data_IF_156630973274
#
_entry.id   IF_156630973274
#
_cell.length_a   1.000
_cell.length_b   1.000
_cell.length_c   1.000
_cell.angle_alpha   90.00
_cell.angle_beta   90.00
_cell.angle_gamma   90.00
#
_symmetry.space_group_name_H-M   'P 1'
#
loop_
_entity.id
_entity.type
_entity.pdbx_description
1 polymer ?
#
# COMPACT_ATOMS: atom_id res chain seq x y z
N UNK A 1 -19.31 -0.62 5.03
CA UNK A 1 -18.77 0.67 3.62
C UNK A 1 -19.42 0.07 2.59
N UNK A 2 -21.29 0.87 2.66
CA UNK A 2 -21.96 1.02 1.04
C UNK A 2 -22.17 2.58 0.93
N UNK A 3 -21.15 2.89 0.20
CA UNK A 3 -21.07 4.40 -1.03
C UNK A 3 -20.81 4.14 -1.98
N UNK A 4 -21.79 4.61 -2.64
CA UNK A 4 -22.75 4.37 -4.03
C UNK A 4 -22.39 3.00 -4.57
N UNK A 5 -23.61 2.97 -5.43
CA UNK A 5 -23.71 1.90 -6.41
C UNK A 5 -23.54 2.36 -7.55
N UNK A 6 -22.39 2.32 -7.63
CA UNK A 6 -21.87 2.36 -9.10
C UNK A 6 -21.64 1.21 -9.86
N UNK A 7 -22.12 1.03 -10.97
CA UNK A 7 -21.68 -0.46 -11.57
C UNK A 7 -20.77 -1.10 -11.71
N UNK A 8 -20.71 -2.74 -11.04
CA UNK A 8 -18.89 -3.14 -11.38
C UNK A 8 -18.71 -3.25 -12.53
N UNK A 9 -17.39 -2.26 -12.83
CA UNK A 9 -17.03 -2.30 -14.05
C UNK A 9 -15.49 -3.01 -14.15
N UNK A 10 -15.50 -4.34 -14.77
CA UNK A 10 -14.82 -4.98 -14.43
C UNK A 10 -13.19 -4.63 -15.12
N UNK A 11 -13.14 -3.37 -14.58
CA UNK A 11 -10.97 -3.17 -14.92
C UNK A 11 -10.51 -2.55 -13.90
N UNK A 12 -9.65 -3.46 -12.89
CA UNK A 12 -8.85 -3.00 -12.61
C UNK A 12 -7.31 -4.17 -13.35
N UNK A 13 -6.65 -3.62 -13.97
CA UNK A 13 -5.02 -4.27 -14.20
C UNK A 13 -4.12 -4.15 -13.37
N UNK A 14 -3.85 -5.35 -13.06
CA UNK A 14 -2.68 -5.48 -12.09
C UNK A 14 -1.23 -5.42 -12.96
N UNK A 15 -1.35 -4.13 -12.47
CA UNK A 15 0.19 -3.20 -12.60
C UNK A 15 0.70 -3.38 -11.39
N UNK A 16 1.60 -4.00 -10.76
CA UNK A 16 2.13 -3.53 -9.49
C UNK A 16 3.44 -2.89 -10.37
N UNK A 17 4.22 -1.64 -9.90
CA UNK A 17 5.35 -0.84 -9.89
C UNK A 17 6.31 -1.53 -9.01
N UNK A 18 7.13 -1.60 -9.94
CA UNK A 18 8.85 -2.28 -8.85
C UNK A 18 9.53 -0.74 -8.76
N UNK A 19 10.01 0.12 -8.13
CA UNK A 19 10.83 1.31 -8.17
C UNK A 19 11.90 0.31 -7.40
N UNK A 20 13.51 0.43 -7.67
CA UNK A 20 14.27 -0.01 -7.46
C UNK A 20 15.35 1.20 -7.51
N UNK A 21 16.19 1.14 -6.42
CA UNK A 21 17.44 2.33 -5.94
C UNK A 21 18.80 1.27 -6.10
N UNK A 22 19.79 1.82 -6.93
CA UNK A 22 20.66 0.80 -7.50
C UNK A 22 22.09 1.54 -6.90
N UNK A 23 23.10 0.91 -6.29
CA UNK A 23 24.15 1.51 -6.20
C UNK A 23 25.16 0.75 -6.75
N UNK A 24 26.24 1.26 -7.99
CA UNK A 24 26.58 0.74 -8.94
C UNK A 24 25.69 -0.29 -9.85
N UNK A 25 25.82 -1.44 -9.73
CA UNK A 25 24.86 -2.73 -10.38
C UNK A 25 24.42 -3.50 -9.42
N UNK A 26 24.10 -2.69 -7.89
CA UNK A 26 23.51 -3.60 -6.99
C UNK A 26 22.34 -2.61 -6.39
N UNK A 27 21.29 -4.13 -6.25
CA UNK A 27 19.87 -3.22 -5.75
C UNK A 27 20.16 -3.41 -4.32
N UNK A 28 20.03 -2.37 -3.64
CA UNK A 28 20.07 -1.36 -2.10
C UNK A 28 18.88 -1.12 -1.52
N UNK A 29 17.42 -1.23 -2.39
CA UNK A 29 16.54 -1.05 -1.76
C UNK A 29 15.56 -0.89 -2.89
N UNK A 30 13.76 -0.86 -2.46
CA UNK A 30 12.68 -1.24 -3.54
C UNK A 30 12.13 -0.33 -2.82
N UNK A 31 10.84 0.07 -3.21
CA UNK A 31 9.73 -0.02 -3.13
C UNK A 31 8.70 -0.39 -4.03
N UNK A 32 7.71 -1.15 -3.74
CA UNK A 32 6.44 -1.98 -4.40
C UNK A 32 5.26 -1.38 -4.14
N UNK A 33 4.51 -0.69 -5.27
CA UNK A 33 3.16 0.06 -5.28
C UNK A 33 2.29 -0.16 -6.25
N UNK A 34 1.10 0.16 -6.20
CA UNK A 34 -0.04 -0.26 -7.37
C UNK A 34 -1.26 1.23 -7.14
N UNK A 35 -1.75 1.12 -8.01
CA UNK A 35 -2.82 2.25 -7.84
C UNK A 35 -4.23 1.46 -7.14
N UNK A 36 -4.76 2.33 -6.72
CA UNK A 36 -5.88 2.05 -5.73
C UNK A 36 -7.09 3.63 -5.88
N UNK A 37 -8.08 2.82 -5.84
CA UNK A 37 -9.70 4.08 -5.58
C UNK A 37 -9.82 4.36 -5.03
N UNK A 38 -10.18 5.53 -3.82
CA UNK A 38 -10.90 5.75 -3.09
C UNK A 38 -12.21 6.39 -3.48
N UNK A 39 -13.40 5.52 -3.12
CA UNK A 39 -14.65 6.17 -3.40
C UNK A 39 -15.15 7.12 -3.10
N UNK A 40 -14.44 7.89 -1.94
CA UNK A 40 -14.91 9.78 -1.64
C UNK A 40 -13.98 10.10 -2.00
N UNK A 41 -12.69 10.06 -2.57
CA UNK A 41 -11.36 11.42 -3.02
C UNK A 41 -10.88 11.11 -4.63
N UNK A 42 -11.16 9.76 -5.11
CA UNK A 42 -10.61 9.17 -6.32
C UNK A 42 -9.46 8.82 -6.27
N UNK A 43 -8.55 8.71 -7.45
CA UNK A 43 -6.99 7.79 -7.49
C UNK A 43 -6.34 8.15 -6.16
N UNK A 44 -5.70 6.79 -6.05
CA UNK A 44 -4.68 6.57 -5.03
C UNK A 44 -3.61 5.67 -5.12
N UNK A 45 -2.43 5.86 -4.31
CA UNK A 45 -1.52 4.73 -3.96
C UNK A 45 -1.62 4.07 -3.06
N UNK A 46 -1.61 2.25 -3.03
CA UNK A 46 -1.21 1.53 -2.03
C UNK A 46 0.29 1.06 -1.84
N UNK A 47 1.21 1.82 -1.73
CA UNK A 47 2.69 1.46 -1.07
C UNK A 47 2.72 -0.09 -0.30
N UNK A 48 2.65 -0.84 -1.12
CA UNK A 48 2.71 -2.42 -0.22
C UNK A 48 3.77 -2.99 0.61
N UNK A 49 5.47 -2.56 -0.42
CA UNK A 49 6.31 -2.35 0.70
C UNK A 49 7.43 -1.69 0.20
N UNK A 50 8.24 -1.05 1.01
CA UNK A 50 9.05 -0.37 1.02
C UNK A 50 10.64 -0.96 2.02
N UNK A 51 11.68 -1.37 0.83
CA UNK A 51 12.81 -2.01 1.77
C UNK A 51 13.46 -1.56 1.77
N UNK A 52 14.60 -1.22 2.54
CA UNK A 52 16.03 -0.96 2.21
C UNK A 52 17.28 -2.11 2.95
N UNK A 53 18.15 -2.62 2.28
CA UNK A 53 19.27 -3.27 2.41
C UNK A 53 19.63 -2.87 3.71
N UNK A 54 19.62 -3.21 4.98
CA UNK A 54 20.30 -2.84 6.33
C UNK A 54 21.57 -2.08 6.33
N UNK A 55 22.44 -2.52 5.74
CA UNK A 55 23.88 -1.83 5.57
C UNK A 55 23.94 -0.21 5.40
N UNK A 56 22.88 0.06 4.20
CA UNK A 56 22.27 1.14 3.88
C UNK A 56 21.62 1.67 3.94
N UNK A 57 20.99 1.27 5.21
CA UNK A 57 19.83 2.19 6.07
C UNK A 57 20.37 3.07 6.82
N UNK A 58 19.60 4.96 6.91
CA UNK A 58 20.21 5.92 7.10
C UNK A 58 20.95 7.05 6.26
N UNK A 59 21.33 6.26 5.29
CA UNK A 59 21.44 7.06 4.36
C UNK A 59 20.72 8.03 3.24
N UNK A 60 19.34 8.37 3.59
CA UNK A 60 17.93 8.73 3.20
C UNK A 60 17.39 7.74 2.07
N UNK A 61 17.87 6.38 1.67
CA UNK A 61 17.45 5.92 0.53
C UNK A 61 15.94 5.76 0.52
N UNK A 62 15.68 5.34 1.44
CA UNK A 62 14.00 5.09 2.27
C UNK A 62 12.94 6.36 1.54
N UNK A 63 13.94 7.27 1.91
CA UNK A 63 13.33 8.56 1.98
C UNK A 63 13.34 8.77 0.29
N UNK A 64 14.21 8.46 -0.76
CA UNK A 64 13.76 8.94 -1.80
C UNK A 64 13.06 8.33 -2.49
N UNK A 65 13.11 6.52 -2.20
CA UNK A 65 12.26 5.93 -2.78
C UNK A 65 10.64 6.36 -2.34
N UNK A 66 10.21 6.80 -1.12
CA UNK A 66 8.83 7.00 -0.93
C UNK A 66 8.72 8.03 -1.08
N UNK A 67 9.62 9.64 -1.88
CA UNK A 67 9.60 10.68 -2.21
C UNK A 67 8.99 10.43 -3.93
N UNK A 68 9.31 9.47 -4.35
CA UNK A 68 9.22 9.11 -5.72
C UNK A 68 8.43 8.55 -6.12
N UNK A 69 7.53 7.22 -5.20
CA UNK A 69 6.12 7.04 -5.49
C UNK A 69 5.20 8.33 -4.88
N UNK A 70 5.45 9.50 -4.18
CA UNK A 70 4.57 10.36 -4.22
C UNK A 70 4.42 11.21 -5.06
N UNK A 71 5.33 11.42 -5.85
CA UNK A 71 5.39 12.49 -7.08
C UNK A 71 4.79 11.26 -8.59
N UNK A 72 3.75 10.22 -8.48
CA UNK A 72 3.09 9.63 -9.07
C UNK A 72 1.26 10.61 -9.06
N UNK A 73 1.17 11.67 -8.49
CA UNK A 73 0.12 12.62 -8.32
C UNK A 73 -1.08 11.82 -8.30
N UNK A 74 -1.45 11.51 -7.02
CA UNK A 74 -2.26 10.52 -6.66
C UNK A 74 -3.25 11.48 -5.40
N UNK A 75 -4.59 11.55 -5.25
CA UNK A 75 -4.67 12.42 -3.71
C UNK A 75 -4.77 11.65 -3.09
N UNK A 76 -4.09 10.30 -2.48
CA UNK A 76 -3.57 9.86 -1.19
C UNK A 76 -2.55 8.48 -1.47
N UNK A 77 -1.36 8.49 -0.43
CA UNK A 77 -0.78 7.57 -0.41
C UNK A 77 -0.96 6.49 0.94
N UNK A 78 -1.58 5.12 0.91
CA UNK A 78 -1.69 4.18 1.73
C UNK A 78 -0.90 3.44 1.93
N UNK A 79 -0.89 3.08 3.42
CA UNK A 79 0.23 1.55 3.46
C UNK A 79 -0.44 1.16 4.69
N UNK A 80 -0.01 -0.36 5.29
CA UNK A 80 -0.11 -0.72 6.37
C UNK A 80 0.95 -0.99 7.13
N UNK A 81 1.25 -1.20 8.26
CA UNK A 81 2.73 -0.91 8.83
C UNK A 81 2.08 -2.08 9.91
N UNK A 82 2.74 -3.22 10.77
CA UNK A 82 2.93 -4.23 11.47
C UNK A 82 2.72 -3.15 13.03
N UNK A 83 2.02 -3.39 14.07
CA UNK A 83 2.03 -2.77 15.34
C UNK A 83 3.25 -3.01 15.80
N UNK A 84 3.79 -3.43 16.00
CA UNK A 84 5.07 -4.14 16.56
C UNK A 84 6.33 -2.99 15.88
N UNK A 85 6.45 -2.66 14.46
CA UNK A 85 7.50 -2.38 13.90
C UNK A 85 7.17 -0.54 14.47
N UNK A 86 7.52 -0.44 15.03
CA UNK A 86 7.64 1.45 15.90
C UNK A 86 8.68 2.11 15.03
N UNK A 87 9.76 1.86 14.72
CA UNK A 87 10.53 2.92 13.72
C UNK A 87 10.14 2.96 11.90
N UNK A 88 9.36 1.83 11.94
CA UNK A 88 8.30 2.28 10.25
C UNK A 88 7.41 3.24 10.58
N UNK A 89 6.71 3.32 12.08
CA UNK A 89 5.44 4.21 11.92
C UNK A 89 6.22 5.40 12.30
N UNK A 90 7.09 5.42 13.38
CA UNK A 90 7.47 6.69 13.48
C UNK A 90 8.10 7.43 12.37
N UNK A 91 9.03 6.56 11.53
CA UNK A 91 9.57 7.48 9.90
C UNK A 91 8.33 7.90 9.07
N UNK A 92 7.03 7.10 8.80
CA UNK A 92 5.42 7.71 8.56
C UNK A 92 5.50 8.49 9.45
N UNK A 93 5.07 8.94 10.35
CA UNK A 93 4.59 9.59 11.30
C UNK A 93 5.40 11.25 11.04
N UNK A 94 6.46 11.25 11.15
CA UNK A 94 7.59 12.24 10.79
C UNK A 94 7.04 13.04 9.88
N UNK A 95 6.68 12.24 8.41
CA UNK A 95 6.16 12.72 7.38
C UNK A 95 4.88 13.27 7.35
N UNK A 96 3.95 13.08 8.65
CA UNK A 96 2.74 13.57 8.50
C UNK A 96 1.40 12.75 8.15
N UNK A 97 2.24 11.04 7.94
CA UNK A 97 1.11 10.00 8.00
C UNK A 97 0.05 10.13 9.64
N UNK A 98 -1.04 9.71 9.07
CA UNK A 98 -1.76 9.31 9.94
C UNK A 98 -2.01 8.10 10.59
N UNK A 99 -2.23 7.34 11.70
CA UNK A 99 -2.70 6.16 12.13
C UNK A 99 -4.04 6.13 12.04
N UNK A 100 -4.63 5.26 10.81
CA UNK A 100 -5.87 5.12 10.42
C UNK A 100 -7.22 4.02 11.38
N UNK A 101 -6.25 3.50 12.16
CA UNK A 101 -6.22 2.33 12.88
C UNK A 101 -6.97 2.95 14.66
N UNK A 102 -6.24 4.03 14.72
CA UNK A 102 -6.26 5.27 16.15
C UNK A 102 -7.18 6.15 15.74
N UNK A 103 -7.19 6.65 14.90
CA UNK A 103 -8.54 8.06 14.36
C UNK A 103 -9.39 7.74 13.62
N UNK A 104 -9.28 6.86 13.35
CA UNK A 104 -11.22 6.45 12.13
C UNK A 104 -11.41 4.53 12.43
N UNK A 105 -10.35 3.97 13.26
CA UNK A 105 -11.31 2.36 13.97
C UNK A 105 -11.37 1.93 13.10
N UNK A 106 -10.27 1.57 12.17
CA UNK A 106 -10.46 1.15 10.90
C UNK A 106 -10.23 -0.61 11.36
N UNK A 107 -11.15 -1.77 10.72
CA UNK A 107 -10.52 -2.86 11.13
C UNK A 107 -10.10 -3.61 10.03
N UNK A 108 -8.86 -4.18 9.43
CA UNK A 108 -8.35 -4.86 8.58
C UNK A 108 -8.70 -6.63 8.75
N UNK A 109 -9.69 -6.85 7.50
CA UNK A 109 -10.20 -8.39 7.30
C UNK A 109 -10.18 -8.70 5.87
N UNK A 110 -9.36 -10.01 6.12
CA UNK A 110 -8.90 -11.00 5.37
C UNK A 110 -9.89 -12.51 4.88
N UNK A 111 -9.88 -12.73 3.77
CA UNK A 111 -10.34 -14.31 3.80
C UNK A 111 -9.31 -14.90 2.86
N UNK A 112 -8.53 -15.92 3.22
CA UNK A 112 -7.77 -16.50 3.00
C UNK A 112 -7.90 -18.44 2.20
N UNK A 113 -7.07 -18.85 1.49
CA UNK A 113 -6.93 -20.41 1.66
C UNK A 113 -8.81 -20.69 1.46
N UNK A 114 -8.99 -21.75 2.35
CA UNK A 114 -10.20 -22.53 1.91
C UNK A 114 -11.54 -21.48 1.94
N UNK A 115 -11.47 -20.89 2.80
CA UNK A 115 -12.57 -19.56 3.05
C UNK A 115 -13.06 -18.70 2.22
N UNK A 116 -11.90 -18.52 1.00
CA UNK A 116 -11.46 -17.49 0.10
C UNK A 116 -12.57 -18.57 -1.21
N UNK A 117 -12.11 -19.59 -0.96
CA UNK A 117 -12.12 -20.83 -1.76
C UNK A 117 -13.92 -20.71 -2.16
N UNK A 118 -14.09 -21.28 -0.70
CA UNK A 118 -15.95 -21.45 -0.10
C UNK A 118 -16.89 -20.20 -0.81
N UNK A 119 -16.19 -18.91 -0.59
CA UNK A 119 -16.84 -17.57 -0.79
C UNK A 119 -16.83 -17.61 -2.18
N UNK A 120 -16.05 -17.97 -3.01
CA UNK A 120 -16.32 -17.92 -4.63
C UNK A 120 -17.45 -18.86 -5.23
N UNK A 121 -17.22 -19.90 -4.40
CA UNK A 121 -18.48 -21.00 -4.71
C UNK A 121 -20.04 -20.45 -4.52
N UNK A 122 -19.68 -19.78 -3.22
CA UNK A 122 -21.29 -18.82 -3.02
C UNK A 122 -21.86 -18.55 -4.32
N UNK A 123 -21.27 -17.62 -5.20
CA UNK A 123 -21.59 -16.48 -6.70
C UNK A 123 -22.25 -17.57 -7.73
N UNK A 124 -21.39 -19.13 -7.35
CA UNK A 124 -22.34 -20.04 -8.21
C UNK A 124 -23.29 -20.18 -8.03
N UNK A 125 -24.18 -20.04 -6.94
CA UNK A 125 -24.99 -20.77 -6.51
C UNK A 125 -26.19 -19.45 -6.73
N UNK A 126 -26.16 -18.31 -7.10
CA UNK A 126 -26.90 -17.29 -7.24
C UNK A 126 -27.48 -17.38 -8.47
#
# INVERSE_FOLDING_TARGET
>A
CWAKKEPIIPYIVGVFFLLCFFIGFTVVGYALYFYTYSTWKGRSIFLEDLYVMPEFRGNGIGKGLLCKVAEVNCVRLQLSVLDWNTPSRDFYAAKGAQDLTVSEGWHAIRFDGPSLDNLAKEAAKI
#
